data_IF_632771373161
#
_entry.id   IF_632771373161
#
_cell.length_a   1.000
_cell.length_b   1.000
_cell.length_c   1.000
_cell.angle_alpha   90.00
_cell.angle_beta   90.00
_cell.angle_gamma   90.00
#
_symmetry.space_group_name_H-M   'P 1'
#
loop_
_entity.id
_entity.type
_entity.pdbx_description
1 polymer ?
#
# COMPACT_ATOMS: atom_id res chain seq x y z
N UNK A 1 6.58 -9.80 -16.26
CA UNK A 1 6.53 -11.00 -16.02
C UNK A 1 4.91 -11.81 -16.35
N UNK A 2 5.21 -12.54 -17.31
CA UNK A 2 3.88 -13.11 -17.40
C UNK A 2 3.16 -13.76 -16.01
N UNK A 3 2.35 -13.09 -15.07
CA UNK A 3 1.45 -14.29 -14.08
C UNK A 3 0.94 -15.11 -14.44
N UNK A 4 1.56 -16.18 -14.43
CA UNK A 4 0.51 -17.19 -14.79
C UNK A 4 0.07 -17.67 -13.19
N UNK A 5 -1.21 -17.31 -12.86
CA UNK A 5 -1.83 -17.70 -11.30
C UNK A 5 -2.44 -18.92 -11.61
N UNK A 6 -2.37 -19.55 -10.95
CA UNK A 6 -2.85 -21.29 -11.01
C UNK A 6 -4.11 -21.41 -10.52
N UNK A 7 -4.70 -21.67 -11.31
CA UNK A 7 -6.93 -21.60 -10.78
C UNK A 7 -7.56 -21.02 -11.44
N UNK A 8 -6.53 -19.87 -12.07
CA UNK A 8 -7.70 -18.85 -12.66
C UNK A 8 -8.70 -19.16 -13.57
N UNK A 9 -10.10 -18.91 -13.50
CA UNK A 9 -11.04 -18.75 -14.81
C UNK A 9 -11.01 -18.06 -15.71
N UNK A 10 -9.80 -16.87 -15.39
CA UNK A 10 -9.84 -15.31 -16.14
C UNK A 10 -9.28 -15.75 -17.54
N UNK A 11 -9.83 -16.23 -18.26
CA UNK A 11 -9.47 -16.65 -19.65
C UNK A 11 -9.41 -15.11 -20.79
N UNK A 12 -10.53 -14.61 -20.32
CA UNK A 12 -11.01 -13.66 -21.34
C UNK A 12 -11.31 -12.23 -20.02
N UNK A 13 -11.19 -11.21 -20.79
CA UNK A 13 -12.12 -9.81 -19.84
C UNK A 13 -12.42 -9.04 -21.03
N UNK A 14 -13.27 -8.44 -21.51
CA UNK A 14 -14.08 -8.01 -22.25
C UNK A 14 -13.75 -8.44 -23.30
N UNK A 15 -13.81 -9.86 -24.05
CA UNK A 15 -13.28 -10.21 -25.09
C UNK A 15 -12.07 -10.27 -25.99
N UNK A 16 -11.17 -9.60 -24.81
CA UNK A 16 -9.40 -9.76 -25.04
C UNK A 16 -8.94 -11.08 -24.02
N UNK A 17 -7.84 -11.55 -24.33
CA UNK A 17 -7.30 -12.72 -23.40
C UNK A 17 -6.60 -11.82 -22.27
N UNK A 18 -6.09 -12.46 -21.44
CA UNK A 18 -5.35 -12.03 -20.17
C UNK A 18 -3.81 -11.16 -21.10
N UNK A 19 -3.56 -12.11 -21.69
CA UNK A 19 -2.20 -11.76 -22.82
C UNK A 19 -2.01 -10.38 -23.60
N UNK A 20 -2.93 -10.51 -24.56
CA UNK A 20 -3.42 -9.38 -25.03
C UNK A 20 -3.42 -8.17 -24.10
N UNK A 21 -4.67 -8.49 -23.10
CA UNK A 21 -5.32 -6.89 -22.27
C UNK A 21 -3.31 -6.59 -21.83
N UNK A 22 -2.51 -7.29 -21.07
CA UNK A 22 -1.43 -6.62 -21.37
C UNK A 22 -0.42 -6.27 -22.07
N UNK A 23 -0.44 -7.19 -23.37
CA UNK A 23 0.13 -6.41 -24.18
C UNK A 23 -0.01 -5.04 -24.99
N UNK A 24 -1.62 -4.67 -24.71
CA UNK A 24 -2.05 -3.21 -24.79
C UNK A 24 -2.13 -2.33 -23.71
N UNK A 25 -1.18 -2.94 -22.67
CA UNK A 25 -1.16 -1.86 -21.51
C UNK A 25 -2.82 -1.30 -20.68
N UNK A 26 -3.32 -2.44 -21.01
CA UNK A 26 -4.58 -2.20 -20.40
C UNK A 26 -4.89 -3.09 -19.08
N UNK A 27 -4.12 -3.64 -18.41
CA UNK A 27 -4.05 -4.80 -17.50
C UNK A 27 -2.98 -3.66 -16.00
N UNK A 28 -3.15 -3.44 -15.04
CA UNK A 28 -2.89 -2.84 -13.89
C UNK A 28 -3.39 -3.33 -12.43
N UNK A 29 -1.92 -3.42 -11.48
CA UNK A 29 -1.81 -4.04 -10.18
C UNK A 29 -1.92 -3.10 -9.20
N UNK A 30 -2.65 -3.38 -8.61
CA UNK A 30 -2.28 -2.90 -6.52
C UNK A 30 -2.18 -3.84 -5.78
N UNK A 31 -0.92 -3.94 -5.86
CA UNK A 31 0.12 -4.56 -5.33
C UNK A 31 0.45 -4.54 -3.71
N UNK A 32 -0.32 -4.93 -2.72
CA UNK A 32 0.23 -4.79 -1.56
C UNK A 32 0.66 -5.90 -0.70
N UNK A 33 0.90 -7.30 -1.80
CA UNK A 33 1.54 -8.66 -1.29
C UNK A 33 2.70 -8.44 -0.45
N UNK A 34 3.41 -7.95 -1.80
CA UNK A 34 5.49 -8.11 -0.80
C UNK A 34 5.51 -6.88 0.24
N UNK A 35 4.96 -6.29 0.72
CA UNK A 35 4.46 -5.18 1.62
C UNK A 35 3.62 -5.64 2.71
N UNK A 36 3.29 -6.30 2.82
CA UNK A 36 2.31 -7.33 3.74
C UNK A 36 2.52 -8.34 4.09
N UNK A 37 3.48 -9.78 3.55
CA UNK A 37 3.58 -10.57 3.41
C UNK A 37 4.61 -10.72 4.78
N UNK A 38 5.80 -10.20 4.86
CA UNK A 38 6.59 -10.40 5.87
C UNK A 38 5.71 -10.25 7.14
N UNK A 39 4.93 -9.25 7.40
CA UNK A 39 4.29 -9.00 8.58
C UNK A 39 3.21 -10.04 8.74
N UNK A 40 2.73 -10.76 8.32
CA UNK A 40 1.16 -11.07 7.75
C UNK A 40 1.32 -12.57 9.16
N UNK A 41 2.25 -13.00 9.07
CA UNK A 41 2.23 -13.86 10.31
C UNK A 41 2.05 -13.77 11.74
N UNK A 42 2.88 -12.40 11.78
CA UNK A 42 2.83 -11.43 13.61
C UNK A 42 1.63 -11.15 13.70
N UNK A 43 0.87 -10.14 12.39
CA UNK A 43 -0.52 -9.61 12.39
C UNK A 43 -1.19 -10.81 12.76
N UNK A 44 -1.34 -11.88 12.10
CA UNK A 44 -2.44 -13.07 12.33
C UNK A 44 -2.44 -13.81 13.70
N UNK A 45 -1.45 -13.42 14.86
CA UNK A 45 -1.60 -13.61 15.85
C UNK A 45 -2.39 -13.14 16.75
N UNK A 46 -2.60 -11.94 16.34
CA UNK A 46 -3.36 -10.92 17.12
C UNK A 46 -4.58 -10.69 16.75
N UNK A 47 -5.81 -9.97 17.58
CA UNK A 47 -7.19 -10.09 17.28
C UNK A 47 -7.11 -10.20 15.60
N UNK A 48 -7.01 -9.30 15.20
CA UNK A 48 -6.50 -8.67 13.55
C UNK A 48 -6.44 -10.54 12.82
N UNK A 49 -7.14 -10.37 11.61
CA UNK A 49 -7.47 -11.28 10.47
C UNK A 49 -7.08 -10.65 8.88
N UNK A 50 -5.99 -11.29 8.45
CA UNK A 50 -5.94 -10.40 7.13
C UNK A 50 -5.21 -11.46 6.74
N UNK A 51 -4.90 -10.92 4.98
CA UNK A 51 -4.60 -11.43 3.73
C UNK A 51 -3.29 -10.19 3.27
N UNK A 52 -2.57 -11.06 2.75
CA UNK A 52 -1.63 -10.45 2.08
C UNK A 52 -2.22 -10.00 0.22
N UNK A 53 -2.45 -9.04 0.04
CA UNK A 53 -3.69 -8.60 -0.87
C UNK A 53 -2.82 -8.43 -2.46
N UNK A 54 -3.33 -8.85 -3.39
CA UNK A 54 -2.90 -8.35 -5.47
C UNK A 54 -4.12 -8.11 -5.92
N UNK A 55 -4.50 -7.33 -6.32
CA UNK A 55 -5.80 -7.07 -7.25
C UNK A 55 -5.48 -6.74 -8.57
N UNK A 56 -5.96 -7.29 -9.76
CA UNK A 56 -6.39 -7.26 -10.98
C UNK A 56 -6.59 -6.32 -11.85
N UNK A 57 -6.36 -5.28 -12.05
CA UNK A 57 -7.83 -4.25 -12.62
C UNK A 57 -7.29 -4.32 -14.55
N UNK A 58 -8.58 -4.13 -15.30
CA UNK A 58 -8.94 -4.11 -16.80
C UNK A 58 -9.28 -2.47 -16.82
N UNK A 59 -8.30 -1.95 -17.71
CA UNK A 59 -8.82 -0.82 -18.36
C UNK A 59 -9.97 -0.66 -19.59
N UNK A 60 -11.34 -0.25 -19.32
CA UNK A 60 -12.23 -0.62 -20.26
C UNK A 60 -11.80 0.60 -21.42
N UNK A 61 -12.82 0.41 -22.76
CA UNK A 61 -12.53 1.14 -23.74
C UNK A 61 -13.10 2.61 -23.07
N UNK A 62 -14.39 2.71 -22.04
CA UNK A 62 -15.07 3.89 -21.75
C UNK A 62 -13.87 4.31 -20.77
N UNK A 63 -12.56 3.90 -20.09
CA UNK A 63 -11.67 4.69 -20.19
C UNK A 63 -11.70 3.96 -18.26
N UNK A 64 -12.47 3.74 -18.10
CA UNK A 64 -12.63 3.57 -16.03
C UNK A 64 -12.09 1.80 -16.28
N UNK A 65 -11.42 1.58 -14.91
CA UNK A 65 -10.92 0.65 -14.17
C UNK A 65 -12.01 -0.40 -13.59
N UNK A 66 -11.83 -1.72 -14.39
CA UNK A 66 -12.56 -2.85 -13.18
C UNK A 66 -12.00 -3.83 -13.16
N UNK A 67 -12.13 -4.25 -11.75
CA UNK A 67 -11.44 -4.86 -10.48
C UNK A 67 -11.46 -6.25 -11.80
N UNK A 68 -10.88 -7.04 -11.77
CA UNK A 68 -11.03 -8.57 -12.87
C UNK A 68 -10.39 -10.04 -11.88
N UNK A 69 -9.62 -9.76 -11.20
CA UNK A 69 -9.66 -11.02 -9.94
C UNK A 69 -8.64 -10.13 -8.83
N UNK A 70 -8.88 -10.72 -7.45
CA UNK A 70 -8.24 -10.18 -6.88
C UNK A 70 -7.67 -11.73 -5.50
N UNK A 71 -6.51 -11.77 -5.71
CA UNK A 71 -5.93 -12.78 -4.99
C UNK A 71 -5.13 -12.51 -3.08
N UNK A 72 -6.07 -13.44 -2.46
CA UNK A 72 -5.52 -13.03 -1.20
C UNK A 72 -4.57 -14.51 -0.70
N UNK A 73 -3.34 -14.06 -0.20
CA UNK A 73 -2.30 -14.95 0.15
C UNK A 73 -2.17 -14.68 1.30
N UNK A 74 -1.88 -15.80 2.44
CA UNK A 74 -1.64 -16.25 3.64
C UNK A 74 0.20 -17.21 3.66
N UNK A 75 1.03 -16.70 4.24
CA UNK A 75 2.23 -17.40 4.55
C UNK A 75 1.95 -19.31 4.86
N UNK A 76 2.61 -20.10 4.09
CA UNK A 76 2.59 -21.54 4.22
C UNK A 76 2.83 -21.38 5.94
N UNK A 77 2.18 -22.50 6.73
CA UNK A 77 1.93 -22.67 7.58
C UNK A 77 4.15 -23.37 8.33
N UNK A 78 4.10 -24.79 7.02
CA UNK A 78 5.49 -25.29 7.50
C UNK A 78 6.06 -25.09 6.61
N UNK A 79 6.17 -24.22 5.81
CA UNK A 79 7.45 -23.49 4.92
C UNK A 79 8.29 -22.72 5.74
N UNK A 80 9.85 -22.71 5.41
CA UNK A 80 10.59 -21.50 6.19
C UNK A 80 10.25 -20.00 5.37
N UNK A 81 10.11 -20.07 4.39
CA UNK A 81 10.04 -18.10 3.80
C UNK A 81 9.27 -18.15 2.69
N UNK A 82 9.39 -19.52 1.54
CA UNK A 82 8.85 -19.25 0.43
C UNK A 82 7.86 -19.72 -0.23
N UNK A 83 7.23 -20.42 0.34
CA UNK A 83 5.32 -21.35 -0.48
C UNK A 83 4.25 -20.04 0.77
N UNK A 84 3.13 -19.50 -0.26
CA UNK A 84 2.40 -19.02 -0.10
C UNK A 84 1.04 -19.99 -0.26
N UNK A 85 0.41 -20.03 0.53
CA UNK A 85 -1.65 -20.36 0.25
C UNK A 85 -2.11 -19.34 -0.18
N UNK A 86 -2.17 -18.87 -1.61
CA UNK A 86 -2.82 -17.97 -2.32
C UNK A 86 -3.98 -18.31 -2.88
N UNK A 87 -5.69 -18.00 -3.02
CA UNK A 87 -6.59 -18.50 -3.19
C UNK A 87 -7.23 -17.10 -4.15
N UNK A 88 -7.63 -16.92 -5.23
CA UNK A 88 -8.06 -16.43 -6.06
C UNK A 88 -9.41 -16.32 -6.29
N UNK A 89 -10.31 -14.67 -6.06
CA UNK A 89 -11.09 -14.55 -6.42
C UNK A 89 -11.28 -14.06 -7.50
N UNK A 90 -12.61 -13.92 -8.39
CA UNK A 90 -13.31 -13.18 -9.24
C UNK A 90 -14.34 -12.74 -9.31
N UNK A 91 -14.28 -11.61 -9.85
CA UNK A 91 -15.89 -10.76 -9.84
C UNK A 91 -17.71 -11.96 -9.97
N UNK A 92 -18.33 -11.78 -8.94
CA UNK A 92 -19.58 -12.57 -8.70
C UNK A 92 -20.05 -11.73 -8.60
N UNK A 93 -21.78 -11.52 -9.12
CA UNK A 93 -22.92 -11.18 -8.62
C UNK A 93 -23.51 -11.38 -7.39
N UNK A 94 -24.49 -12.49 -7.34
CA UNK A 94 -25.42 -12.89 -6.79
C UNK A 94 -24.87 -14.35 -5.94
N UNK A 95 -25.94 -14.40 -4.85
CA UNK A 95 -25.01 -15.74 -4.45
C UNK A 95 -23.89 -15.62 -3.31
N UNK A 96 -23.53 -16.92 -2.89
CA UNK A 96 -22.59 -16.87 -1.96
C UNK A 96 -21.01 -16.67 -2.27
N UNK A 97 -20.59 -16.92 -4.15
CA UNK A 97 -20.06 -16.20 -4.62
C UNK A 97 -19.78 -14.47 -4.84
N UNK A 98 -20.61 -13.98 -4.75
CA UNK A 98 -21.26 -12.74 -4.52
C UNK A 98 -20.55 -12.16 -3.42
N UNK A 99 -21.01 -12.90 -2.24
CA UNK A 99 -20.47 -12.73 -1.00
C UNK A 99 -19.05 -12.34 -0.76
N UNK A 100 -18.73 -13.35 -1.24
CA UNK A 100 -17.30 -13.87 -1.10
C UNK A 100 -16.21 -12.85 -1.60
N UNK A 101 -16.76 -12.23 -3.12
CA UNK A 101 -16.06 -11.00 -4.13
C UNK A 101 -16.14 -10.31 -2.79
N UNK A 102 -17.12 -9.65 -2.60
CA UNK A 102 -17.25 -8.19 -1.77
C UNK A 102 -16.57 -8.50 -0.55
N UNK A 103 -16.44 -10.14 0.05
CA UNK A 103 -15.30 -9.87 1.54
C UNK A 103 -13.81 -9.82 0.96
N UNK A 104 -13.48 -9.94 -0.68
CA UNK A 104 -12.23 -10.00 -0.99
C UNK A 104 -11.70 -8.83 -0.95
N UNK A 105 -12.72 -8.05 -1.31
CA UNK A 105 -12.50 -6.50 -2.00
C UNK A 105 -12.28 -5.64 -0.59
N UNK A 106 -12.84 -6.10 0.80
CA UNK A 106 -13.01 -5.45 1.70
C UNK A 106 -11.47 -6.00 2.39
N UNK A 107 -10.95 -7.07 2.17
CA UNK A 107 -9.40 -7.48 2.21
C UNK A 107 -8.74 -6.48 1.59
N UNK A 108 -8.77 -6.33 0.54
CA UNK A 108 -7.88 -5.56 -0.36
C UNK A 108 -8.33 -3.89 0.32
N UNK A 109 -9.08 -3.76 0.56
CA UNK A 109 -9.47 -1.86 1.32
C UNK A 109 -9.03 -2.00 2.83
N UNK A 110 -8.66 -2.94 3.30
CA UNK A 110 -7.53 -3.13 4.54
C UNK A 110 -6.79 -3.23 4.30
N UNK A 111 -6.17 -3.71 3.61
CA UNK A 111 -4.52 -2.96 2.87
C UNK A 111 -3.91 -2.20 2.87
N UNK A 112 -5.24 -1.73 1.58
CA UNK A 112 -5.00 -0.06 1.06
C UNK A 112 -5.20 0.85 2.15
N UNK A 113 -5.83 1.46 3.43
CA UNK A 113 -6.10 1.96 4.27
C UNK A 113 -4.66 1.97 5.14
N UNK A 114 -4.44 0.41 5.41
CA UNK A 114 -2.81 0.51 6.22
C UNK A 114 -1.65 1.46 5.65
N UNK A 115 -1.58 0.92 4.20
CA UNK A 115 -0.52 1.20 3.40
C UNK A 115 -0.75 2.68 3.09
N UNK A 116 -1.79 3.19 2.73
CA UNK A 116 -2.18 4.82 2.77
C UNK A 116 -1.96 5.46 4.64
N UNK A 117 -2.68 4.99 5.10
CA UNK A 117 -1.89 5.95 6.80
C UNK A 117 -0.60 5.66 6.93
N UNK A 118 0.02 4.40 6.62
CA UNK A 118 1.35 4.56 7.14
C UNK A 118 2.80 4.91 6.29
N UNK A 119 2.05 4.53 5.28
CA UNK A 119 3.02 4.74 3.94
C UNK A 119 3.15 6.09 3.57
N UNK A 120 2.06 6.45 2.37
CA UNK A 120 1.27 7.53 2.02
C UNK A 120 1.71 8.09 2.33
N UNK A 121 0.71 8.43 3.55
CA UNK A 121 0.14 9.52 4.46
C UNK A 121 1.58 10.24 5.25
N UNK A 122 2.00 9.39 6.50
CA UNK A 122 2.46 9.41 7.78
C UNK A 122 4.21 9.43 6.80
N UNK A 123 4.72 8.39 6.54
CA UNK A 123 6.38 8.14 5.67
C UNK A 123 6.78 9.15 5.09
N UNK A 124 6.01 9.29 3.80
CA UNK A 124 6.12 9.72 2.20
C UNK A 124 5.66 11.24 2.55
N UNK A 125 5.18 11.92 3.81
CA UNK A 125 4.88 13.32 3.77
C UNK A 125 5.00 13.78 4.80
N UNK A 126 4.95 12.98 6.36
CA UNK A 126 5.14 13.75 7.85
C UNK A 126 6.58 13.11 7.89
N UNK A 127 7.12 11.92 7.91
CA UNK A 127 8.42 11.62 8.13
C UNK A 127 9.12 12.21 7.74
N UNK A 128 9.21 11.68 6.07
CA UNK A 128 10.02 12.40 5.06
C UNK A 128 10.51 13.98 4.99
N UNK A 129 9.27 14.67 5.95
CA UNK A 129 9.83 16.53 5.62
C UNK A 129 10.44 16.76 6.80
N UNK A 130 10.43 16.10 7.64
CA UNK A 130 10.88 16.35 9.50
C UNK A 130 12.17 16.76 9.27
N UNK A 131 12.92 16.15 8.56
CA UNK A 131 14.13 16.08 8.49
C UNK A 131 14.73 17.98 7.77
N UNK A 132 13.91 18.05 6.82
CA UNK A 132 14.35 19.10 6.05
C UNK A 132 14.02 20.47 6.51
N UNK A 133 12.84 20.38 7.63
CA UNK A 133 12.63 21.53 8.66
C UNK A 133 13.74 21.70 9.49
N UNK A 134 14.05 20.76 9.71
CA UNK A 134 15.46 20.87 10.96
C UNK A 134 16.03 21.31 10.35
N UNK A 135 16.70 21.07 9.17
CA UNK A 135 17.75 21.16 8.42
C UNK A 135 18.25 22.45 8.28
N UNK A 136 16.44 23.23 7.18
CA UNK A 136 16.30 24.53 6.75
C UNK A 136 16.52 25.29 8.03
N UNK A 137 15.96 25.05 9.25
CA UNK A 137 15.99 25.96 10.19
C UNK A 137 17.76 26.60 11.42
N UNK A 138 18.35 24.94 11.26
CA UNK A 138 19.59 24.85 11.59
C UNK A 138 20.86 25.40 10.55
N UNK A 139 20.34 25.81 9.62
CA UNK A 139 21.72 25.52 8.55
C UNK A 139 21.13 27.12 7.83
N UNK A 140 19.96 27.85 7.50
CA UNK A 140 20.00 28.69 6.74
C UNK A 140 19.26 29.71 7.38
N UNK A 141 19.70 31.11 7.70
CA UNK A 141 19.20 32.48 8.44
C UNK A 141 17.88 32.74 7.54
N UNK A 142 17.28 33.38 8.55
CA UNK A 142 15.46 33.46 8.39
C UNK A 142 15.97 34.78 7.39
N UNK A 143 17.56 35.26 6.65
CA UNK A 143 17.69 36.16 5.41
C UNK A 143 17.84 35.27 4.35
N UNK A 144 18.03 34.17 4.61
CA UNK A 144 18.56 33.14 3.26
C UNK A 144 17.44 33.38 2.33
N UNK A 145 17.49 33.36 0.89
CA UNK A 145 16.55 33.52 -0.32
C UNK A 145 15.15 32.23 0.22
N UNK A 146 16.61 30.39 -0.21
CA UNK A 146 15.58 29.61 0.25
C UNK A 146 15.09 29.44 1.42
N UNK A 147 15.83 29.48 2.67
CA UNK A 147 14.80 29.73 4.05
C UNK A 147 13.46 30.22 3.54
N UNK A 148 13.47 31.34 2.98
CA UNK A 148 12.14 32.26 2.60
C UNK A 148 11.08 31.62 1.92
N UNK A 149 11.88 30.98 1.12
CA UNK A 149 11.12 30.14 -0.54
C UNK A 149 10.02 28.78 0.39
N UNK A 150 11.23 27.97 1.46
CA UNK A 150 10.46 26.54 1.86
C UNK A 150 9.66 27.21 3.08
N UNK A 151 10.01 27.91 4.07
CA UNK A 151 9.53 28.12 5.60
C UNK A 151 8.24 27.81 5.50
N UNK A 152 7.03 28.64 4.34
CA UNK A 152 5.72 28.63 4.31
C UNK A 152 5.36 27.13 4.24
N UNK A 153 6.54 26.25 3.28
CA UNK A 153 5.70 24.95 2.73
C UNK A 153 6.15 24.24 4.52
N UNK A 154 6.73 24.48 5.69
CA UNK A 154 7.04 23.52 6.74
C UNK A 154 5.72 24.53 8.11
N UNK A 155 5.41 24.66 7.77
CA UNK A 155 4.10 25.37 8.95
C UNK A 155 3.09 24.26 9.43
N UNK A 156 3.10 24.57 10.55
CA UNK A 156 2.66 23.32 11.95
C UNK A 156 3.21 21.81 11.57
N UNK A 157 4.00 21.40 10.49
CA UNK A 157 4.38 19.97 10.45
C UNK A 157 5.32 19.56 11.72
N UNK A 158 6.05 20.01 12.18
CA UNK A 158 7.06 19.42 13.68
C UNK A 158 5.94 19.93 15.07
N UNK A 159 4.93 20.21 14.63
CA UNK A 159 3.82 20.63 15.60
C UNK A 159 3.23 19.19 15.83
N UNK A 160 2.60 19.12 14.33
CA UNK A 160 1.70 17.96 14.60
C UNK A 160 2.66 16.42 14.07
N UNK A 161 3.26 16.18 13.53
CA UNK A 161 4.51 15.31 14.20
C UNK A 161 4.53 14.66 15.61
N UNK A 162 5.43 15.81 16.43
CA UNK A 162 5.16 15.58 17.75
C UNK A 162 3.45 15.52 18.34
N UNK A 163 2.53 15.98 18.13
CA UNK A 163 1.42 15.22 18.76
C UNK A 163 1.51 13.93 18.09
N UNK A 164 1.42 13.32 16.69
CA UNK A 164 1.49 12.40 16.60
C UNK A 164 1.92 11.40 17.51
N UNK A 165 3.57 11.52 17.38
CA UNK A 165 4.10 10.80 18.22
C UNK A 165 3.84 10.77 19.90
N UNK A 166 2.96 11.32 20.05
CA UNK A 166 2.46 11.03 21.48
C UNK A 166 0.98 10.53 21.68
N UNK A 167 0.39 10.49 20.55
CA UNK A 167 -1.39 10.05 20.71
C UNK A 167 -1.73 9.18 19.65
N UNK A 168 -1.09 9.37 18.21
CA UNK A 168 -1.23 8.40 17.12
C UNK A 168 -0.42 7.23 16.90
N UNK A 169 0.85 7.17 16.67
CA UNK A 169 1.87 6.37 16.36
C UNK A 169 2.69 6.08 17.89
N UNK A 170 2.46 5.96 18.90
CA UNK A 170 2.91 5.59 19.89
C UNK A 170 2.59 4.28 20.42
N UNK A 171 3.17 3.31 21.20
CA UNK A 171 2.83 2.15 21.24
C UNK A 171 1.54 1.86 22.03
N UNK A 172 0.62 1.63 21.67
CA UNK A 172 -1.01 1.32 22.26
C UNK A 172 -1.50 2.43 21.65
N UNK A 173 -1.01 4.00 20.63
CA UNK A 173 -2.01 4.90 20.22
C UNK A 173 -2.89 4.57 19.42
N UNK A 174 -3.47 5.84 19.04
CA UNK A 174 -4.80 5.61 17.84
C UNK A 174 -4.39 4.58 16.47
N UNK A 175 -3.51 4.79 15.97
CA UNK A 175 -2.93 3.99 14.63
C UNK A 175 -3.13 2.56 14.92
N UNK A 176 -2.30 1.84 16.07
CA UNK A 176 -2.43 0.65 16.25
C UNK A 176 -3.35 0.09 17.19
N UNK A 177 -4.55 0.85 17.31
CA UNK A 177 -5.86 -0.02 17.88
C UNK A 177 -6.82 0.28 16.58
N UNK A 178 -6.21 1.04 15.63
CA UNK A 178 -7.70 1.15 14.54
C UNK A 178 -6.66 0.60 13.07
N UNK A 179 -5.77 0.43 13.04
CA UNK A 179 -5.04 0.05 11.26
C UNK A 179 -4.53 -1.81 11.50
N UNK A 180 -4.86 -2.35 10.68
CA UNK A 180 -4.88 -4.15 10.46
C UNK A 180 -3.19 -4.01 11.17
N UNK A 181 -2.41 -3.48 10.76
CA UNK A 181 -0.98 -4.10 11.28
C UNK A 181 -0.37 -3.70 13.13
N UNK A 182 -1.33 -3.09 13.69
CA UNK A 182 -1.36 -3.00 15.17
C UNK A 182 0.33 -2.83 15.87
N UNK A 183 0.51 -3.40 16.74
CA UNK A 183 2.23 -3.45 16.91
C UNK A 183 2.42 -3.45 15.56
N UNK A 184 2.75 -3.96 14.86
CA UNK A 184 3.16 -3.84 13.49
C UNK A 184 3.71 -2.59 13.29
N UNK A 185 2.67 -1.62 12.96
CA UNK A 185 2.66 -0.62 12.55
C UNK A 185 4.11 0.21 11.52
N UNK A 186 4.82 0.21 12.47
CA UNK A 186 5.81 1.45 12.84
C UNK A 186 7.16 0.17 12.28
N UNK A 187 7.29 -0.99 12.22
CA UNK A 187 8.12 -1.86 11.81
C UNK A 187 7.55 -2.18 9.77
N UNK A 188 6.64 -2.21 9.95
CA UNK A 188 6.14 -1.98 7.99
C UNK A 188 6.69 -0.35 7.37
N UNK A 189 6.37 0.42 8.56
CA UNK A 189 7.13 1.77 7.93
C UNK A 189 8.56 1.73 7.80
N UNK A 190 9.31 1.24 8.41
CA UNK A 190 10.93 0.96 8.60
C UNK A 190 11.06 0.35 7.36
N UNK A 191 10.40 -0.76 6.93
CA UNK A 191 11.04 -1.82 6.31
C UNK A 191 10.69 -0.86 4.75
N UNK A 192 9.79 -0.22 4.76
CA UNK A 192 9.05 0.22 3.41
C UNK A 192 10.51 1.50 3.15
N UNK A 193 10.50 2.42 4.00
CA UNK A 193 11.67 3.70 3.92
C UNK A 193 12.73 2.87 3.40
N UNK A 194 13.53 1.78 3.95
CA UNK A 194 14.81 1.14 3.35
C UNK A 194 14.94 1.67 1.66
N UNK A 195 13.68 1.38 0.99
CA UNK A 195 13.51 1.08 -0.09
C UNK A 195 13.03 3.12 -0.89
N UNK A 196 12.65 4.16 0.17
CA UNK A 196 12.45 5.23 -0.38
C UNK A 196 13.57 5.85 -1.25
N UNK A 197 13.05 6.50 -2.41
CA UNK A 197 14.45 7.42 -3.08
C UNK A 197 13.47 8.85 -3.21
N UNK A 198 14.02 9.79 -2.34
CA UNK A 198 13.96 11.19 -2.91
C UNK A 198 13.68 11.40 -3.95
N UNK A 199 14.84 11.98 -5.04
CA UNK A 199 14.32 11.53 -6.29
C UNK A 199 13.33 11.30 -7.04
N UNK A 200 12.81 10.13 -6.75
CA UNK A 200 11.44 9.62 -7.29
C UNK A 200 10.01 10.02 -6.65
N UNK A 201 9.77 11.12 -6.01
CA UNK A 201 9.28 11.01 -5.37
C UNK A 201 8.34 12.52 -5.67
N UNK A 202 9.54 12.98 -6.95
CA UNK A 202 8.81 14.00 -8.08
C UNK A 202 7.33 13.53 -8.95
N UNK A 203 6.47 13.99 -8.42
CA UNK A 203 5.48 13.58 -9.69
C UNK A 203 5.55 12.68 -10.94
N UNK A 204 6.41 13.12 -12.23
CA UNK A 204 6.20 12.98 -13.34
C UNK A 204 7.41 11.67 -13.30
N UNK A 205 8.26 11.64 -12.42
CA UNK A 205 9.23 10.19 -11.96
C UNK A 205 8.22 8.80 -11.21
N UNK A 206 7.52 9.32 -10.42
CA UNK A 206 6.58 8.37 -10.12
C UNK A 206 5.62 7.56 -10.85
N UNK A 207 4.97 8.86 -11.52
CA UNK A 207 4.21 7.82 -12.42
C UNK A 207 4.59 6.98 -13.79
N UNK A 208 6.04 7.23 -14.05
CA UNK A 208 6.50 6.77 -14.87
C UNK A 208 7.36 4.87 -14.44
N UNK A 209 7.63 5.35 -12.78
CA UNK A 209 7.88 4.54 -12.34
C UNK A 209 6.88 3.15 -11.83
N UNK A 210 5.81 3.30 -11.99
CA UNK A 210 4.81 2.99 -11.54
C UNK A 210 3.97 2.00 -12.61
#
# INVERSE_FOLDING_TARGET
MLYYIPGTKLNKVDGLTVHEASQNDRLFILDHHDGVMPFLRGINTTATKTYATRTLLFLKEDGTLKPVAIELSLPHPEADEFENLSTVYTPAEHGAEGTIWQMAKAYVAVNDSGNHQLISHWLHTHAATEPFIIATNRQLSSMHPIYKLLHPHFRDTMNINALDRQTLINGGGLLEKTVFPEKFSMDMSLVVYKEWVFTEQALPSDLIKR
#
